data_IF_310371849952
#
_entry.id   IF_310371849952
#
_cell.length_a   1.000
_cell.length_b   1.000
_cell.length_c   1.000
_cell.angle_alpha   90.00
_cell.angle_beta   90.00
_cell.angle_gamma   90.00
#
_symmetry.space_group_name_H-M   'P 1'
#
loop_
_entity.id
_entity.type
_entity.pdbx_description
1 polymer ?
#
# COMPACT_ATOMS: atom_id res chain seq x y z
N UNK A 1 -74.31 53.08 44.58
CA UNK A 1 -74.33 51.30 43.39
C UNK A 1 -73.07 50.74 42.68
N UNK A 2 -72.09 50.58 43.50
CA UNK A 2 -70.85 49.95 42.93
C UNK A 2 -70.69 48.80 42.50
N UNK A 3 -70.53 48.05 41.50
CA UNK A 3 -70.43 46.58 41.25
C UNK A 3 -69.35 46.47 41.11
N UNK A 4 -68.33 46.28 42.15
CA UNK A 4 -67.00 45.64 42.44
C UNK A 4 -66.94 44.33 41.10
N UNK A 5 -66.06 44.40 40.29
CA UNK A 5 -66.21 43.20 38.86
C UNK A 5 -64.97 42.67 39.66
N UNK A 6 -64.93 40.97 39.99
CA UNK A 6 -63.83 40.58 40.60
C UNK A 6 -63.77 39.86 39.72
N UNK A 7 -61.98 40.06 39.07
CA UNK A 7 -61.64 39.23 37.67
C UNK A 7 -61.05 37.74 38.41
N UNK A 8 -61.63 36.58 37.97
CA UNK A 8 -60.78 35.56 38.73
C UNK A 8 -59.07 35.52 38.49
N UNK A 9 -58.63 35.02 39.82
CA UNK A 9 -57.11 34.87 39.37
C UNK A 9 -56.67 33.74 38.52
N UNK A 10 -55.80 33.65 38.00
CA UNK A 10 -55.40 33.03 36.89
C UNK A 10 -54.57 32.10 37.51
N UNK A 11 -54.23 30.68 37.41
CA UNK A 11 -53.75 29.37 38.13
C UNK A 11 -52.16 29.39 37.49
N UNK A 12 -51.55 29.27 38.83
CA UNK A 12 -49.78 29.77 38.65
C UNK A 12 -49.77 28.10 38.22
N UNK A 13 -48.81 28.35 36.66
CA UNK A 13 -48.46 26.77 36.06
C UNK A 13 -47.15 26.87 37.00
N UNK A 14 -47.07 25.99 38.17
CA UNK A 14 -45.76 25.25 38.46
C UNK A 14 -45.35 24.46 37.31
N UNK A 15 -44.13 25.34 36.98
CA UNK A 15 -43.13 24.32 35.88
C UNK A 15 -42.51 23.12 36.56
N UNK A 16 -42.88 21.82 35.93
CA UNK A 16 -42.46 20.68 36.84
C UNK A 16 -41.17 20.44 35.85
N UNK A 17 -39.97 20.51 37.05
CA UNK A 17 -38.59 20.38 36.69
C UNK A 17 -38.80 19.20 35.86
N UNK A 18 -38.27 19.24 34.98
CA UNK A 18 -37.98 17.79 33.87
C UNK A 18 -36.63 16.90 35.32
N UNK A 19 -37.05 15.72 35.71
CA UNK A 19 -35.90 14.93 36.16
C UNK A 19 -35.40 14.78 35.09
N UNK A 20 -34.27 14.61 34.99
CA UNK A 20 -32.84 13.91 34.41
C UNK A 20 -33.15 12.56 34.46
N UNK A 21 -33.26 11.71 33.84
CA UNK A 21 -34.16 10.44 33.46
C UNK A 21 -32.45 9.85 34.19
N UNK A 22 -32.17 8.70 34.65
CA UNK A 22 -30.98 8.41 35.32
C UNK A 22 -30.54 7.44 34.06
N UNK A 23 -29.52 7.58 33.41
CA UNK A 23 -28.80 7.04 31.97
C UNK A 23 -28.83 5.29 32.74
N UNK A 24 -29.14 4.49 31.71
CA UNK A 24 -29.73 2.86 32.23
C UNK A 24 -28.20 2.45 32.46
N UNK A 25 -28.26 1.32 33.07
CA UNK A 25 -27.23 0.68 33.57
C UNK A 25 -26.82 0.22 32.37
N UNK A 26 -27.39 0.09 31.19
CA UNK A 26 -26.76 -0.83 29.78
C UNK A 26 -26.27 0.61 29.40
N UNK A 27 -26.09 1.78 29.14
CA UNK A 27 -25.43 2.84 28.39
C UNK A 27 -24.24 2.87 29.00
N UNK A 28 -23.88 2.75 30.16
CA UNK A 28 -22.16 2.79 31.15
C UNK A 28 -22.30 1.63 30.80
N UNK A 29 -22.66 0.73 30.58
CA UNK A 29 -21.85 -0.66 30.53
C UNK A 29 -21.65 -0.73 29.20
N UNK A 30 -22.08 -0.53 28.11
CA UNK A 30 -21.96 -0.29 26.48
C UNK A 30 -20.90 1.46 26.29
N UNK A 31 -20.41 2.24 27.14
CA UNK A 31 -19.74 2.87 27.37
C UNK A 31 -18.39 2.42 27.80
N UNK A 32 -18.77 1.33 28.51
CA UNK A 32 -17.47 1.30 28.76
C UNK A 32 -16.92 -0.11 28.18
N UNK A 33 -16.99 -0.89 27.91
CA UNK A 33 -17.15 -1.33 26.27
C UNK A 33 -16.45 -0.87 25.15
N UNK A 34 -16.79 -0.18 24.52
CA UNK A 34 -16.27 0.71 23.67
C UNK A 34 -14.72 1.85 23.79
N UNK A 35 -15.18 2.16 25.01
CA UNK A 35 -13.96 2.56 25.78
C UNK A 35 -12.72 1.11 25.82
N UNK A 36 -13.08 0.12 26.08
CA UNK A 36 -12.41 -0.66 26.16
C UNK A 36 -11.81 -1.32 24.79
N UNK A 37 -12.69 -1.28 23.75
CA UNK A 37 -12.56 -1.48 22.47
C UNK A 37 -11.68 -0.41 21.73
N UNK A 38 -11.33 0.67 22.48
CA UNK A 38 -10.78 1.86 21.53
C UNK A 38 -9.26 1.82 22.45
N UNK A 39 -9.57 1.68 23.09
CA UNK A 39 -7.79 1.55 24.21
C UNK A 39 -7.48 0.22 23.25
N UNK A 40 -8.00 -0.90 23.07
CA UNK A 40 -7.67 -2.34 22.61
C UNK A 40 -7.16 -1.76 20.94
N UNK A 41 -8.05 -0.98 20.09
CA UNK A 41 -7.26 -0.67 18.68
C UNK A 41 -6.08 0.08 18.78
N UNK A 42 -5.94 1.11 19.17
CA UNK A 42 -5.34 2.23 19.61
C UNK A 42 -3.85 1.43 20.08
N UNK A 43 -3.69 0.11 20.88
CA UNK A 43 -2.57 -0.34 21.50
C UNK A 43 -2.40 -1.25 20.30
N UNK A 44 -2.93 -1.93 19.35
CA UNK A 44 -3.01 -2.20 18.14
C UNK A 44 -2.19 -1.81 17.56
N UNK A 45 -2.79 -0.50 17.27
CA UNK A 45 -2.31 0.34 16.12
C UNK A 45 -0.92 1.07 16.18
N UNK A 46 -0.63 1.15 17.35
CA UNK A 46 0.60 1.81 18.41
C UNK A 46 1.25 0.70 17.80
N UNK A 47 1.35 -0.77 18.24
CA UNK A 47 1.81 -1.67 18.09
C UNK A 47 2.32 -2.00 16.37
N UNK A 48 1.37 -2.09 15.67
CA UNK A 48 1.82 -2.76 13.90
C UNK A 48 2.44 -1.17 13.49
N UNK A 49 2.00 -0.06 13.94
CA UNK A 49 2.63 1.50 13.56
C UNK A 49 4.31 1.33 14.04
N UNK A 50 4.83 0.40 15.49
CA UNK A 50 5.92 0.55 15.70
C UNK A 50 6.99 -0.86 14.86
N UNK A 51 6.04 -2.22 14.55
CA UNK A 51 6.73 -3.13 14.14
C UNK A 51 6.92 -2.42 12.25
N UNK A 52 6.10 -1.71 11.88
CA UNK A 52 6.68 -1.13 10.85
C UNK A 52 7.43 -0.37 10.36
N UNK A 53 7.40 0.31 11.60
CA UNK A 53 8.77 1.35 11.30
C UNK A 53 10.34 0.60 12.23
N UNK A 54 10.15 -0.53 12.45
CA UNK A 54 11.28 -1.28 13.01
C UNK A 54 11.31 -2.18 11.83
N UNK A 55 10.79 -3.13 11.22
CA UNK A 55 10.90 -3.61 9.70
C UNK A 55 11.46 -2.56 8.35
N UNK A 56 11.03 -1.66 7.99
CA UNK A 56 11.15 -0.59 7.21
C UNK A 56 12.79 -0.20 8.31
N UNK A 57 13.39 -0.10 8.66
CA UNK A 57 14.23 0.65 9.67
C UNK A 57 15.50 -0.64 9.28
N UNK A 58 15.43 -2.21 9.73
CA UNK A 58 16.11 -3.48 9.14
C UNK A 58 15.93 -3.90 7.77
N UNK A 59 14.94 -3.47 7.25
CA UNK A 59 15.07 -4.28 5.87
C UNK A 59 16.03 -3.44 4.94
N UNK A 60 17.30 -3.47 4.64
CA UNK A 60 17.72 -3.09 3.39
C UNK A 60 17.45 -3.10 2.26
N UNK A 61 17.40 -1.93 1.14
CA UNK A 61 17.16 -2.67 -0.17
C UNK A 61 18.49 -2.98 -0.69
N UNK A 62 17.96 -4.10 -1.44
CA UNK A 62 19.01 -4.97 -2.08
C UNK A 62 20.15 -4.03 -3.30
N UNK A 63 20.72 -4.20 -4.09
CA UNK A 63 21.18 -3.78 -4.93
C UNK A 63 20.85 -4.00 -6.25
N UNK A 64 20.00 -3.47 -6.88
CA UNK A 64 19.14 -3.76 -8.08
C UNK A 64 20.14 -4.82 -9.41
N UNK A 65 21.57 -3.92 -9.11
CA UNK A 65 22.15 -5.10 -10.30
C UNK A 65 22.96 -6.15 -10.17
N UNK A 66 23.01 -6.57 -8.59
CA UNK A 66 23.99 -7.51 -7.96
C UNK A 66 23.38 -8.87 -7.90
N UNK A 67 21.82 -9.42 -8.35
CA UNK A 67 21.22 -10.77 -9.05
C UNK A 67 20.73 -10.68 -10.45
N UNK A 68 20.78 -9.91 -11.17
CA UNK A 68 20.72 -9.92 -12.45
C UNK A 68 21.84 -9.31 -13.53
N UNK A 69 23.16 -9.96 -13.05
CA UNK A 69 23.85 -10.12 -13.86
C UNK A 69 23.63 -11.63 -14.21
N UNK A 70 22.82 -12.18 -15.21
CA UNK A 70 22.74 -13.07 -15.96
C UNK A 70 24.23 -13.39 -16.48
N UNK A 71 24.73 -14.93 -15.94
CA UNK A 71 25.81 -15.57 -15.83
C UNK A 71 25.23 -16.03 -17.26
N UNK A 72 26.10 -15.63 -18.49
CA UNK A 72 25.85 -15.59 -19.92
C UNK A 72 27.55 -16.51 -19.87
N UNK A 73 27.70 -17.49 -20.11
CA UNK A 73 28.33 -18.31 -20.25
C UNK A 73 29.34 -17.83 -21.63
N UNK A 74 30.07 -17.45 -21.97
CA UNK A 74 30.32 -16.82 -23.03
C UNK A 74 31.55 -18.59 -23.78
N UNK A 75 31.63 -19.17 -24.83
CA UNK A 75 32.30 -20.31 -25.02
C UNK A 75 33.25 -19.60 -26.24
N UNK A 76 34.40 -19.60 -26.33
CA UNK A 76 35.04 -19.14 -27.33
C UNK A 76 36.45 -19.93 -27.89
N UNK A 77 36.86 -20.10 -29.64
CA UNK A 77 37.90 -21.00 -29.27
C UNK A 77 38.95 -20.80 -28.80
N UNK A 78 40.06 -21.49 -29.00
CA UNK A 78 41.10 -21.85 -28.43
C UNK A 78 42.18 -20.59 -28.25
N UNK A 79 41.86 -19.46 -29.30
CA UNK A 79 42.48 -17.89 -29.93
C UNK A 79 42.09 -16.71 -28.83
N UNK A 80 40.30 -17.55 -28.09
CA UNK A 80 40.05 -16.36 -27.09
C UNK A 80 39.60 -15.00 -27.94
N UNK A 81 39.52 -14.97 -28.96
CA UNK A 81 39.20 -13.70 -29.57
C UNK A 81 37.62 -13.95 -30.48
N UNK A 82 37.52 -15.64 -30.91
CA UNK A 82 36.60 -16.02 -31.54
C UNK A 82 35.37 -16.58 -30.87
N UNK A 83 33.81 -15.92 -30.93
CA UNK A 83 33.46 -17.04 -29.91
C UNK A 83 32.50 -17.85 -30.96
N UNK A 84 32.05 -19.03 -29.93
CA UNK A 84 31.82 -20.43 -30.44
C UNK A 84 30.36 -20.66 -30.45
N UNK A 85 30.16 -19.51 -29.25
CA UNK A 85 28.59 -19.68 -28.66
C UNK A 85 28.47 -18.86 -27.41
N UNK A 86 27.23 -18.51 -26.78
CA UNK A 86 26.75 -18.17 -25.32
C UNK A 86 25.87 -18.85 -24.70
N UNK A 87 26.00 -19.52 -23.78
CA UNK A 87 24.71 -20.55 -22.67
C UNK A 87 24.58 -19.31 -21.59
N UNK A 88 22.96 -18.97 -21.77
CA UNK A 88 22.52 -18.33 -21.21
C UNK A 88 21.06 -19.00 -20.65
N UNK A 89 21.18 -18.26 -19.84
CA UNK A 89 19.59 -19.30 -19.06
C UNK A 89 18.28 -18.17 -19.83
N UNK A 90 18.89 -16.87 -19.90
CA UNK A 90 18.09 -15.90 -20.62
C UNK A 90 19.08 -14.97 -21.62
N UNK A 91 18.20 -14.93 -23.03
CA UNK A 91 18.72 -13.75 -23.98
C UNK A 91 18.57 -12.53 -23.52
N UNK A 92 18.51 -11.98 -22.73
CA UNK A 92 17.94 -10.31 -22.48
C UNK A 92 19.65 -9.06 -22.93
N UNK A 93 19.04 -8.16 -23.73
CA UNK A 93 19.54 -7.26 -24.01
C UNK A 93 18.89 -5.98 -23.05
N UNK A 94 19.97 -5.30 -22.15
CA UNK A 94 19.53 -4.61 -21.42
C UNK A 94 19.42 -3.30 -22.26
N UNK A 95 18.37 -2.37 -22.10
CA UNK A 95 18.25 -0.80 -22.51
C UNK A 95 18.12 -0.02 -21.61
N UNK A 96 18.80 1.14 -21.44
CA UNK A 96 19.21 2.42 -21.11
C UNK A 96 18.12 2.90 -21.31
N UNK A 97 17.51 3.89 -20.00
CA UNK A 97 15.93 4.31 -20.02
C UNK A 97 16.25 5.36 -21.15
N UNK A 98 17.20 6.09 -21.59
CA UNK A 98 17.21 6.71 -23.02
C UNK A 98 16.88 6.53 -24.59
N UNK A 99 17.26 5.24 -24.22
CA UNK A 99 17.17 4.44 -25.86
C UNK A 99 15.90 3.57 -25.84
N UNK A 100 14.75 3.73 -24.62
CA UNK A 100 13.57 2.87 -24.59
C UNK A 100 12.80 4.10 -25.85
N UNK A 101 12.11 3.06 -26.39
CA UNK A 101 10.66 3.89 -26.82
C UNK A 101 10.14 4.82 -26.18
N UNK A 102 9.71 6.32 -26.19
CA UNK A 102 8.79 6.81 -25.51
C UNK A 102 7.29 5.96 -25.42
N UNK A 103 7.13 5.85 -26.42
CA UNK A 103 5.26 4.80 -26.62
C UNK A 103 5.35 3.83 -25.72
N UNK A 104 6.70 2.50 -25.61
CA UNK A 104 6.86 1.82 -24.59
C UNK A 104 6.73 2.06 -23.14
N UNK A 105 7.37 3.10 -22.88
CA UNK A 105 7.66 3.54 -21.29
C UNK A 105 5.66 4.35 -21.28
N UNK A 106 4.99 4.75 -21.82
CA UNK A 106 3.80 5.22 -21.62
C UNK A 106 2.87 4.44 -21.81
N UNK A 107 2.42 3.48 -22.28
CA UNK A 107 2.24 2.27 -22.54
C UNK A 107 1.97 1.17 -21.43
N UNK A 108 3.15 1.13 -20.87
CA UNK A 108 3.31 0.83 -19.62
C UNK A 108 2.93 1.18 -18.58
N UNK A 109 3.04 2.51 -18.56
CA UNK A 109 2.96 2.97 -17.29
C UNK A 109 0.96 3.09 -17.62
N UNK A 110 1.17 3.66 -18.38
CA UNK A 110 -1.05 3.55 -18.66
C UNK A 110 -1.64 2.49 -18.24
N UNK A 111 -0.87 1.15 -18.46
CA UNK A 111 -1.34 0.22 -18.48
C UNK A 111 -1.53 -0.24 -17.00
N UNK A 112 -0.35 -0.52 -16.59
CA UNK A 112 -0.10 -0.91 -15.07
C UNK A 112 -0.32 -0.09 -14.03
N UNK A 113 0.69 1.32 -14.12
CA UNK A 113 0.25 2.30 -13.05
C UNK A 113 0.53 4.28 -13.55
N UNK A 114 -0.68 4.18 -14.09
CA UNK A 114 -0.74 5.61 -14.47
C UNK A 114 -0.43 6.31 -13.83
N UNK A 115 -0.26 6.46 -12.29
CA UNK A 115 0.14 7.28 -11.43
C UNK A 115 1.68 7.25 -10.65
N UNK A 116 2.25 6.33 -12.11
CA UNK A 116 3.80 5.85 -11.38
C UNK A 116 4.14 7.23 -10.57
N UNK A 117 4.80 8.09 -12.28
CA UNK A 117 5.38 8.81 -11.91
C UNK A 117 5.29 10.11 -9.85
N UNK A 118 3.85 9.95 -9.68
CA UNK A 118 3.46 10.89 -8.58
C UNK A 118 3.79 9.80 -7.77
N UNK A 119 3.33 8.72 -7.68
CA UNK A 119 3.53 7.58 -6.27
C UNK A 119 4.72 7.19 -5.64
N UNK A 120 4.18 7.24 -4.19
CA UNK A 120 5.62 6.81 -3.60
C UNK A 120 6.19 5.37 -3.05
N UNK A 121 5.81 4.86 -4.60
CA UNK A 121 5.79 3.11 -4.79
C UNK A 121 4.58 2.40 -4.44
N UNK A 122 3.87 2.96 -3.33
CA UNK A 122 2.56 2.46 -3.26
C UNK A 122 1.56 3.22 -3.77
N UNK A 123 0.27 2.49 -3.83
CA UNK A 123 -1.30 3.43 -4.02
C UNK A 123 -2.01 2.28 -3.31
N UNK A 124 -2.33 3.79 -2.29
CA UNK A 124 -3.61 3.63 -1.46
C UNK A 124 -4.83 3.13 -1.43
N UNK A 125 -5.12 4.06 -2.87
CA UNK A 125 -6.56 3.96 -3.59
C UNK A 125 -6.60 2.33 -4.50
N UNK A 126 -5.51 1.74 -4.84
CA UNK A 126 -5.10 0.57 -5.29
C UNK A 126 -5.14 -0.69 -4.41
N UNK A 127 -4.71 -0.56 -3.13
CA UNK A 127 -4.86 -1.30 -1.76
C UNK A 127 -6.01 -0.82 -1.11
N UNK A 128 -7.37 -0.01 -0.99
CA UNK A 128 -8.75 -0.34 -0.77
C UNK A 128 -9.50 -0.70 -1.63
N UNK A 129 -9.24 -0.64 -2.75
CA UNK A 129 -9.82 -1.38 -3.79
C UNK A 129 -9.64 -3.05 -4.09
N UNK A 130 -8.28 -3.41 -3.74
CA UNK A 130 -7.98 -4.92 -3.56
C UNK A 130 -8.86 -5.10 -2.62
N UNK A 131 -8.61 -4.97 -1.51
CA UNK A 131 -9.50 -5.18 0.03
C UNK A 131 -10.63 -5.28 -0.09
N UNK A 132 -11.31 -4.08 -0.50
CA UNK A 132 -13.25 -4.21 -1.55
C UNK A 132 -13.21 -5.17 -2.05
N UNK A 133 -12.61 -5.63 -2.80
CA UNK A 133 -12.77 -6.72 -4.21
C UNK A 133 -12.59 -8.02 -3.41
N UNK A 134 -11.48 -8.50 -2.59
CA UNK A 134 -11.38 -9.71 -1.33
C UNK A 134 -12.61 -9.60 -0.68
N UNK A 135 -13.13 -8.71 -0.06
CA UNK A 135 -14.31 -8.86 0.90
C UNK A 135 -15.86 -9.11 0.19
N UNK A 136 -15.59 -8.83 -1.43
CA UNK A 136 -16.63 -9.07 -2.36
C UNK A 136 -16.82 -10.54 -2.78
N UNK A 137 -15.03 -11.32 -2.76
CA UNK A 137 -15.71 -12.58 -3.41
C UNK A 137 -14.76 -12.47 -4.83
N UNK A 138 -14.31 -11.26 -5.12
CA UNK A 138 -13.85 -10.78 -6.31
C UNK A 138 -12.31 -11.03 -6.45
N UNK A 139 -12.30 -11.58 -7.52
CA UNK A 139 -10.64 -11.46 -8.51
C UNK A 139 -10.13 -10.22 -8.29
N UNK A 140 -8.59 -10.26 -7.64
CA UNK A 140 -8.05 -9.04 -7.47
C UNK A 140 -7.25 -8.69 -8.68
N UNK A 141 -7.85 -7.64 -9.66
CA UNK A 141 -7.09 -7.31 -11.04
C UNK A 141 -6.29 -5.71 -10.10
N UNK A 142 -5.29 -5.34 -10.59
CA UNK A 142 -4.82 -4.21 -10.75
C UNK A 142 -4.42 -3.35 -9.29
N UNK A 143 -4.30 -3.76 -8.31
CA UNK A 143 -3.59 -3.31 -6.94
C UNK A 143 -2.02 -2.70 -6.75
N UNK A 144 -1.41 -3.23 -7.20
CA UNK A 144 0.11 -3.18 -7.54
C UNK A 144 0.67 -2.30 -8.43
N UNK A 145 1.38 -1.42 -7.79
CA UNK A 145 2.30 -0.44 -8.64
C UNK A 145 3.14 -1.19 -9.51
N UNK A 146 4.19 -0.33 -10.35
CA UNK A 146 5.21 -0.66 -10.96
C UNK A 146 6.47 -1.25 -10.02
N UNK A 147 6.61 0.06 -9.34
CA UNK A 147 7.74 -0.50 -8.37
C UNK A 147 7.57 -1.37 -7.25
N UNK A 148 5.86 -1.68 -6.97
CA UNK A 148 5.48 -3.47 -6.36
C UNK A 148 5.97 -4.59 -6.81
N UNK A 149 5.74 -4.54 -7.96
CA UNK A 149 5.65 -5.79 -9.13
C UNK A 149 7.26 -5.46 -9.48
N UNK A 150 8.06 -4.76 -9.64
CA UNK A 150 9.61 -4.69 -10.10
C UNK A 150 10.08 -5.49 -8.46
N UNK A 151 9.86 -4.82 -7.24
CA UNK A 151 10.44 -5.64 -5.98
C UNK A 151 9.78 -7.40 -6.36
N UNK A 152 8.45 -7.37 -6.71
CA UNK A 152 8.38 -8.46 -6.57
C UNK A 152 9.31 -9.52 -7.46
N UNK A 153 9.73 -9.04 -8.25
CA UNK A 153 10.32 -10.11 -8.95
C UNK A 153 11.74 -9.97 -9.49
N UNK A 154 12.33 -9.16 -8.48
CA UNK A 154 13.73 -8.96 -7.91
C UNK A 154 14.19 -9.52 -6.72
N UNK A 155 13.23 -9.81 -5.51
CA UNK A 155 13.63 -10.12 -4.21
C UNK A 155 12.79 -11.00 -3.60
N UNK A 156 11.51 -11.67 -4.26
CA UNK A 156 10.43 -12.08 -3.51
C UNK A 156 10.48 -13.52 -4.21
N UNK A 157 9.88 -14.52 -3.11
CA UNK A 157 9.74 -15.58 -3.77
C UNK A 157 8.20 -15.61 -4.29
N UNK A 158 8.23 -16.87 -5.41
CA UNK A 158 6.80 -17.31 -5.46
C UNK A 158 5.80 -17.24 -4.74
N UNK A 159 6.01 -17.30 -3.30
CA UNK A 159 5.09 -18.00 -2.36
C UNK A 159 4.29 -16.82 -2.30
N UNK A 160 2.34 -16.80 -1.85
CA UNK A 160 1.97 -15.76 -1.32
C UNK A 160 1.10 -16.07 0.22
N UNK A 161 2.68 -15.42 0.72
CA UNK A 161 2.27 -14.87 2.22
C UNK A 161 1.82 -13.83 2.80
N UNK A 162 1.16 -13.59 4.05
CA UNK A 162 0.89 -11.72 4.19
C UNK A 162 2.81 -11.02 4.71
N UNK A 163 3.94 -11.92 5.33
CA UNK A 163 4.90 -11.49 5.36
C UNK A 163 5.60 -11.29 4.26
N UNK A 164 5.64 -11.95 2.90
CA UNK A 164 6.22 -11.24 1.67
C UNK A 164 5.59 -10.07 1.22
N UNK A 165 3.91 -10.01 1.47
CA UNK A 165 3.51 -8.83 1.31
C UNK A 165 3.93 -7.18 1.81
N UNK A 166 4.47 -7.87 3.16
CA UNK A 166 4.44 -6.52 3.73
C UNK A 166 5.89 -5.69 3.80
N UNK A 167 7.05 -7.39 3.50
CA UNK A 167 8.12 -6.67 3.09
C UNK A 167 8.00 -6.35 1.37
N UNK A 168 7.37 -6.57 0.29
CA UNK A 168 7.09 -5.79 -0.86
C UNK A 168 6.53 -4.34 -0.48
N UNK A 169 5.70 -4.18 0.41
CA UNK A 169 4.80 -2.83 0.63
C UNK A 169 6.30 -1.73 1.25
N UNK A 170 7.29 -2.38 1.87
CA UNK A 170 8.36 -1.76 2.91
C UNK A 170 10.02 -1.14 1.97
N UNK A 171 9.74 -2.52 0.90
CA UNK A 171 10.62 -2.21 -0.07
C UNK A 171 10.53 -1.28 -1.14
N UNK A 172 9.12 -1.33 -2.22
CA UNK A 172 8.50 -0.66 -2.80
C UNK A 172 8.62 1.18 -2.20
N UNK A 173 7.92 1.61 -0.57
CA UNK A 173 8.72 2.48 -0.34
C UNK A 173 9.67 3.06 -0.20
N UNK A 174 11.14 2.40 0.18
CA UNK A 174 12.40 2.76 0.09
C UNK A 174 12.48 2.57 -1.60
N UNK A 175 12.42 1.88 -2.33
CA UNK A 175 12.68 2.27 -3.87
C UNK A 175 12.03 3.39 -4.16
N UNK A 176 10.44 3.83 -3.91
CA UNK A 176 10.07 4.64 -4.27
C UNK A 176 10.93 6.38 -3.51
N UNK A 177 11.74 6.24 -2.50
CA UNK A 177 11.97 7.00 -2.06
C UNK A 177 13.51 7.26 -2.50
N UNK A 178 14.18 6.18 -2.66
CA UNK A 178 16.03 6.34 -2.79
C UNK A 178 16.35 6.58 -4.18
N UNK A 179 15.17 5.50 -5.00
CA UNK A 179 15.59 5.57 -6.60
C UNK A 179 14.77 6.59 -7.49
N UNK A 180 15.13 6.71 -8.26
CA UNK A 180 14.77 7.65 -9.48
C UNK A 180 14.04 6.94 -10.25
N UNK A 181 12.39 7.84 -10.54
CA UNK A 181 11.52 6.98 -11.35
C UNK A 181 11.98 6.29 -12.69
N UNK A 182 12.73 6.79 -13.18
CA UNK A 182 13.16 6.54 -14.86
C UNK A 182 14.14 5.04 -14.37
N UNK A 183 14.66 4.99 -13.61
CA UNK A 183 15.93 4.01 -12.93
C UNK A 183 14.34 2.63 -12.44
N UNK A 184 13.81 3.15 -12.20
CA UNK A 184 12.80 2.09 -11.45
C UNK A 184 12.73 1.61 -12.58
N UNK A 185 11.56 2.37 -13.69
CA UNK A 185 11.09 1.91 -15.11
C UNK A 185 11.86 1.51 -15.88
N UNK A 186 13.32 1.44 -15.96
CA UNK A 186 14.29 1.56 -16.18
C UNK A 186 14.71 -0.34 -16.45
N UNK A 187 15.03 -0.64 -15.46
CA UNK A 187 14.85 -1.79 -14.09
C UNK A 187 13.86 -2.84 -14.21
N UNK A 188 12.69 -2.11 -14.59
CA UNK A 188 11.18 -2.73 -14.91
C UNK A 188 10.96 -3.60 -16.01
N UNK A 189 11.27 -2.28 -16.81
CA UNK A 189 10.70 -2.76 -18.60
C UNK A 189 12.17 -3.76 -18.63
N UNK A 190 13.38 -3.74 -18.45
CA UNK A 190 14.45 -4.44 -18.72
C UNK A 190 14.32 -6.19 -17.80
N UNK A 191 13.29 -6.17 -16.93
CA UNK A 191 13.39 -7.42 -15.98
C UNK A 191 11.32 -8.10 -16.46
N UNK A 192 10.78 -7.46 -16.54
CA UNK A 192 9.72 -8.06 -17.22
C UNK A 192 9.44 -9.24 -18.24
N UNK A 193 8.48 -10.09 -18.61
CA UNK A 193 8.34 -10.60 -19.91
C UNK A 193 7.20 -10.36 -20.21
N UNK A 194 7.21 -9.62 -21.64
CA UNK A 194 5.96 -9.37 -22.92
C UNK A 194 5.38 -10.56 -23.42
#
# INVERSE_FOLDING_TARGET
MEQQDQQPAKPEQKRKRAAKRPKSRARKILGRVGLGALILFLVASLAGVGTFLYLYATTELPDPNSDFTTNTTFIYYNDEQEQIGSLAVQNRVTLDYANMPQVVKNAVVAAENSTFFTDPGFSLPGMFRAMWNIAKGNEVQGGSTITQQYIKILYLSSERTADRKIRELILAIKMGREVPKEKILEGYLNTIYF
#
